data_IF_098073617918
#
_entry.id   IF_098073617918
#
_cell.length_a   1.000
_cell.length_b   1.000
_cell.length_c   1.000
_cell.angle_alpha   90.00
_cell.angle_beta   90.00
_cell.angle_gamma   90.00
#
_symmetry.space_group_name_H-M   'P 1'
#
loop_
_entity.id
_entity.type
_entity.pdbx_description
1 polymer ?
#
# COMPACT_ATOMS: atom_id res chain seq x y z
N UNK A 1 11.40 15.01 7.12
CA UNK A 1 9.99 14.38 6.53
C UNK A 1 10.24 13.41 5.62
N UNK A 2 9.92 12.27 5.92
CA UNK A 2 10.16 10.55 5.04
C UNK A 2 9.63 11.20 3.24
N UNK A 3 10.77 11.18 2.64
CA UNK A 3 10.18 11.59 1.46
C UNK A 3 9.74 10.05 0.13
N UNK A 4 9.27 9.43 0.60
CA UNK A 4 8.41 8.31 0.50
C UNK A 4 7.67 8.02 0.95
N UNK A 5 7.00 8.64 1.65
CA UNK A 5 5.63 8.23 2.52
C UNK A 5 5.07 8.95 3.42
N UNK A 6 3.82 9.55 3.77
CA UNK A 6 2.86 9.99 4.30
C UNK A 6 3.93 10.27 5.72
N UNK A 7 3.83 11.78 6.33
CA UNK A 7 3.87 11.76 7.89
C UNK A 7 3.28 10.38 8.59
N UNK A 8 4.25 9.88 9.36
CA UNK A 8 3.74 8.39 10.38
C UNK A 8 4.37 8.56 11.32
N UNK A 9 3.96 7.97 12.56
CA UNK A 9 4.54 7.74 14.04
C UNK A 9 4.36 6.50 14.18
N UNK A 10 6.24 5.88 14.66
CA UNK A 10 6.15 4.76 14.43
C UNK A 10 7.05 4.62 15.61
N UNK A 11 6.67 3.27 16.46
CA UNK A 11 7.61 2.51 17.92
C UNK A 11 8.29 1.30 17.10
N UNK A 12 9.00 1.49 16.46
CA UNK A 12 9.98 0.55 15.89
C UNK A 12 10.46 -0.46 17.30
N UNK A 13 9.20 -1.57 17.71
CA UNK A 13 9.62 -2.82 18.62
C UNK A 13 8.30 -3.41 18.43
N UNK A 14 7.92 -5.34 18.21
CA UNK A 14 7.10 -6.10 18.43
C UNK A 14 5.65 -5.12 19.07
N UNK A 15 4.32 -5.38 18.55
CA UNK A 15 3.25 -4.87 18.82
C UNK A 15 3.56 -3.17 19.26
N UNK A 16 4.55 -2.29 18.90
CA UNK A 16 4.36 -1.14 18.65
C UNK A 16 2.96 -0.40 17.95
N UNK A 17 3.02 0.72 18.21
CA UNK A 17 2.11 1.49 17.54
C UNK A 17 2.53 1.79 16.09
N UNK A 18 1.87 1.86 14.94
CA UNK A 18 2.12 2.91 13.52
C UNK A 18 0.93 3.72 13.23
N UNK A 19 1.24 4.43 12.75
CA UNK A 19 -0.40 5.63 12.68
C UNK A 19 -0.35 6.43 12.00
N UNK A 20 -0.50 6.79 11.11
CA UNK A 20 -0.42 7.90 10.03
C UNK A 20 -1.56 9.10 10.72
N UNK A 21 -0.91 10.46 10.66
CA UNK A 21 -1.74 11.45 11.08
C UNK A 21 -3.39 11.57 11.18
N UNK A 22 -4.04 10.97 10.38
CA UNK A 22 -5.45 11.03 10.05
C UNK A 22 -6.18 9.56 9.44
N UNK A 23 -5.45 8.65 9.78
CA UNK A 23 -6.04 7.57 9.32
C UNK A 23 -6.08 6.49 10.07
N UNK A 24 -6.05 5.10 9.71
CA UNK A 24 -6.04 3.79 10.27
C UNK A 24 -4.94 3.26 11.26
N UNK A 25 -5.32 3.31 12.71
CA UNK A 25 -4.28 2.19 13.82
C UNK A 25 -3.62 0.99 12.72
N UNK A 26 -2.41 0.80 13.11
CA UNK A 26 -2.14 -0.42 12.98
C UNK A 26 -0.61 -0.61 14.11
N UNK A 27 -0.29 -1.44 14.21
CA UNK A 27 0.51 -2.23 14.75
C UNK A 27 1.87 -2.84 14.24
N UNK A 28 3.16 -2.88 14.88
CA UNK A 28 3.93 -4.39 14.74
C UNK A 28 3.75 -5.66 14.64
N UNK A 29 3.11 -6.42 13.77
CA UNK A 29 2.90 -7.64 13.90
C UNK A 29 4.72 -8.48 14.01
N UNK A 30 5.04 -7.96 12.86
CA UNK A 30 6.35 -8.90 12.69
C UNK A 30 7.80 -7.78 12.58
N UNK A 31 8.62 -8.15 13.48
CA UNK A 31 10.08 -7.34 13.08
C UNK A 31 11.46 -8.13 13.25
N UNK A 32 11.93 -8.35 12.16
CA UNK A 32 13.44 -8.55 11.79
C UNK A 32 13.94 -7.58 11.43
N UNK A 33 14.96 -6.77 12.39
CA UNK A 33 15.61 -5.52 12.38
C UNK A 33 16.05 -5.65 10.86
N UNK A 34 16.06 -4.28 9.94
CA UNK A 34 17.12 -4.55 8.20
C UNK A 34 16.52 -5.57 7.61
N UNK A 35 15.25 -6.79 7.77
CA UNK A 35 14.95 -7.80 6.89
C UNK A 35 13.57 -7.47 6.68
N UNK A 36 12.52 -8.00 8.11
CA UNK A 36 11.31 -7.50 7.47
C UNK A 36 10.47 -6.56 8.95
N UNK A 37 9.63 -5.87 8.33
CA UNK A 37 8.50 -5.27 9.31
C UNK A 37 7.17 -5.37 8.98
N UNK A 38 6.15 -5.71 9.68
CA UNK A 38 4.74 -6.69 9.36
C UNK A 38 4.15 -5.42 9.75
N UNK A 39 3.02 -4.95 9.25
CA UNK A 39 2.27 -4.10 9.83
C UNK A 39 0.97 -4.17 9.53
N UNK A 40 0.10 -4.71 10.89
CA UNK A 40 -1.41 -5.54 11.01
C UNK A 40 -2.05 -4.30 11.33
N UNK A 41 -3.68 -3.65 10.33
CA UNK A 41 -4.37 -3.07 10.49
C UNK A 41 -5.44 -3.44 11.66
N UNK A 42 -5.51 -2.37 12.86
CA UNK A 42 -6.59 -2.61 13.65
C UNK A 42 -8.04 -2.95 13.06
N UNK A 43 -8.17 -2.84 12.09
CA UNK A 43 -9.33 -3.10 11.49
C UNK A 43 -9.28 -4.24 10.16
N UNK A 44 -8.55 -4.72 10.60
CA UNK A 44 -8.35 -6.23 9.50
C UNK A 44 -7.13 -5.94 8.39
N UNK A 45 -6.39 -6.93 7.34
CA UNK A 45 -5.46 -6.93 6.78
C UNK A 45 -4.05 -6.34 7.56
N UNK A 46 -3.28 -6.80 6.33
CA UNK A 46 -1.81 -7.03 6.61
C UNK A 46 -1.02 -6.12 5.65
N UNK A 47 0.16 -5.57 5.89
CA UNK A 47 0.97 -5.00 5.26
C UNK A 47 2.87 -5.47 5.15
N UNK A 48 3.64 -6.11 4.66
CA UNK A 48 4.69 -6.72 4.72
C UNK A 48 5.85 -6.52 3.97
N UNK A 49 7.03 -5.74 4.20
CA UNK A 49 8.11 -5.07 3.43
C UNK A 49 8.91 -6.37 3.99
N UNK A 50 9.67 -6.86 2.97
CA UNK A 50 10.79 -7.39 2.89
C UNK A 50 12.14 -6.95 2.33
N UNK A 51 13.16 -7.77 2.75
CA UNK A 51 14.83 -6.74 2.05
C UNK A 51 15.54 -8.06 1.97
N UNK A 52 15.66 -8.22 1.19
CA UNK A 52 16.64 -10.36 0.67
C UNK A 52 17.87 -9.50 0.06
N UNK A 53 18.99 -9.58 0.42
CA UNK A 53 20.05 -9.47 0.03
C UNK A 53 20.37 -10.08 -1.58
N UNK A 54 20.64 -9.79 -2.51
CA UNK A 54 21.13 -10.30 -3.58
C UNK A 54 22.31 -9.95 -4.06
N UNK A 55 23.12 -10.82 -4.73
CA UNK A 55 24.67 -10.48 -5.51
C UNK A 55 24.79 -9.08 -5.34
N UNK A 56 23.62 -8.38 -6.13
CA UNK A 56 24.56 -6.98 -7.20
C UNK A 56 23.04 -5.93 -6.34
N UNK A 57 22.44 -6.53 -5.29
CA UNK A 57 21.52 -5.30 -4.98
C UNK A 57 20.67 -5.88 -4.08
N UNK A 58 19.62 -5.64 -3.35
CA UNK A 58 18.41 -5.94 -2.23
C UNK A 58 17.21 -5.98 -3.07
N UNK A 59 16.51 -7.01 -2.87
CA UNK A 59 15.18 -7.18 -3.47
C UNK A 59 13.83 -6.61 -2.45
N UNK A 60 13.50 -5.66 -3.09
CA UNK A 60 12.83 -5.30 -1.65
C UNK A 60 10.90 -5.76 -2.20
N UNK A 61 10.44 -6.68 -1.13
CA UNK A 61 8.68 -7.13 -2.14
C UNK A 61 8.26 -6.51 -0.95
N UNK A 62 7.02 -5.98 -1.33
CA UNK A 62 5.75 -5.36 -0.52
C UNK A 62 4.80 -6.64 -1.09
N UNK A 63 4.14 -6.74 0.22
CA UNK A 63 2.65 -7.68 -0.02
C UNK A 63 1.80 -7.20 1.16
N UNK A 64 0.80 -7.00 0.35
CA UNK A 64 -0.39 -6.37 1.07
C UNK A 64 -1.79 -7.21 1.14
N UNK A 65 -1.97 -7.27 2.06
CA UNK A 65 -3.80 -7.92 1.89
C UNK A 65 -4.64 -7.73 3.04
N UNK A 66 -5.58 -7.32 2.40
CA UNK A 66 -6.60 -6.52 3.19
C UNK A 66 -8.06 -8.19 3.59
N UNK A 67 -8.61 -7.60 4.32
CA UNK A 67 -10.00 -8.75 4.75
C UNK A 67 -10.85 -8.65 3.88
N UNK A 68 -11.64 -9.32 3.36
CA UNK A 68 -12.25 -9.77 2.60
C UNK A 68 -13.66 -9.11 2.91
N UNK A 69 -13.79 -8.36 4.15
CA UNK A 69 -15.25 -7.72 4.59
C UNK A 69 -15.25 -5.95 4.03
N UNK A 70 -14.30 -6.01 3.05
CA UNK A 70 -14.01 -4.21 2.97
C UNK A 70 -15.26 -3.63 2.14
N UNK A 71 -16.46 -3.53 2.82
CA UNK A 71 -17.82 -2.61 1.55
C UNK A 71 -17.37 -1.01 2.23
N UNK A 72 -16.81 -1.05 0.46
CA UNK A 72 -16.73 0.46 0.34
C UNK A 72 -18.62 1.14 0.16
N UNK A 73 -18.77 2.06 1.44
CA UNK A 73 -20.22 2.66 1.04
C UNK A 73 -19.83 3.58 -0.60
N UNK A 74 -20.90 3.13 -2.05
CA UNK A 74 -21.29 3.90 -2.39
C UNK A 74 -21.23 5.15 -2.93
N UNK A 75 -21.04 6.34 -1.44
CA UNK A 75 -20.91 7.71 -1.03
C UNK A 75 -19.15 7.91 -0.92
N UNK A 76 -18.65 7.18 -0.52
CA UNK A 76 -17.50 7.46 -0.73
C UNK A 76 -16.25 7.07 -2.35
N UNK A 77 -17.24 6.34 -3.24
CA UNK A 77 -16.45 6.37 -4.45
C UNK A 77 -16.74 7.72 -5.33
N UNK A 78 -17.70 8.58 -4.67
CA UNK A 78 -17.82 9.62 -5.36
C UNK A 78 -18.04 10.93 -4.24
N UNK A 79 -18.04 10.63 -3.01
CA UNK A 79 -17.74 12.17 -2.08
C UNK A 79 -16.29 12.73 -1.83
N UNK A 80 -15.26 12.80 -2.62
CA UNK A 80 -14.44 13.88 -2.36
C UNK A 80 -13.44 13.61 -0.84
N UNK A 81 -13.26 12.36 -0.69
CA UNK A 81 -12.07 12.10 0.44
C UNK A 81 -10.84 11.94 -0.31
N UNK A 82 -10.12 12.51 -0.72
CA UNK A 82 -8.87 12.72 -1.31
C UNK A 82 -8.06 11.42 -0.42
N UNK A 83 -8.32 10.27 -1.76
CA UNK A 83 -7.51 9.38 -1.34
C UNK A 83 -5.95 9.79 -1.40
N UNK A 84 -5.05 10.29 -0.73
CA UNK A 84 -3.70 10.57 -0.86
C UNK A 84 -3.01 9.58 -0.95
N UNK A 85 -2.30 9.40 -2.34
CA UNK A 85 -1.09 8.55 -2.83
C UNK A 85 -0.50 8.06 -1.67
N UNK A 86 0.09 8.59 -0.41
CA UNK A 86 0.78 8.60 0.54
C UNK A 86 0.17 7.42 1.98
N UNK A 87 -0.96 7.56 1.67
CA UNK A 87 -1.70 6.76 2.83
C UNK A 87 -2.20 5.54 2.18
N UNK A 88 -1.88 4.53 1.37
CA UNK A 88 -2.70 3.15 0.87
C UNK A 88 -3.36 2.34 1.82
N UNK A 89 -4.50 2.47 1.54
CA UNK A 89 -5.27 1.51 2.75
C UNK A 89 -5.99 2.21 3.30
N UNK A 90 -6.04 3.48 3.29
CA UNK A 90 -6.91 4.21 4.39
C UNK A 90 -8.37 4.23 4.29
N UNK A 91 -9.27 4.71 5.28
CA UNK A 91 -10.61 4.32 5.08
C UNK A 91 -11.13 4.75 3.29
N UNK A 92 -12.04 4.03 3.08
CA UNK A 92 -12.84 4.56 1.65
C UNK A 92 -12.21 4.26 0.60
N UNK A 93 -10.69 3.50 0.69
CA UNK A 93 -9.59 3.43 -0.41
C UNK A 93 -10.08 1.86 -1.11
N UNK A 94 -10.41 2.31 -2.76
CA UNK A 94 -10.77 1.06 -3.19
C UNK A 94 -9.73 0.65 -3.72
N UNK A 95 -9.62 -0.90 -3.88
CA UNK A 95 -8.04 -2.16 -4.23
C UNK A 95 -7.53 -1.30 -5.25
N UNK A 96 -7.63 -0.49 -6.39
CA UNK A 96 -7.00 -0.10 -7.47
C UNK A 96 -6.04 1.52 -6.53
N UNK A 97 -6.81 1.86 -5.64
CA UNK A 97 -6.45 3.32 -5.03
C UNK A 97 -5.16 2.68 -3.78
N UNK A 98 -5.51 1.55 -3.07
CA UNK A 98 -4.24 0.95 -2.65
C UNK A 98 -2.77 0.66 -3.31
N UNK A 99 -3.44 -0.23 -4.33
CA UNK A 99 -2.08 -0.74 -4.98
C UNK A 99 -1.32 0.19 -5.99
N UNK A 100 -2.64 1.85 -6.50
CA UNK A 100 -1.63 2.98 -6.99
C UNK A 100 -1.01 3.76 -5.92
N UNK A 101 -1.11 3.63 -4.90
CA UNK A 101 -0.62 3.99 -3.80
C UNK A 101 0.95 3.32 -3.50
N UNK A 102 0.67 1.83 -2.87
CA UNK A 102 1.64 1.54 -3.13
C UNK A 102 2.42 1.51 -4.08
N UNK A 103 2.56 1.06 -5.26
CA UNK A 103 3.07 1.49 -6.35
C UNK A 103 4.05 2.72 -6.59
N UNK A 104 2.94 3.89 -6.30
CA UNK A 104 3.62 5.05 -6.17
C UNK A 104 4.73 5.55 -5.12
N UNK A 105 4.73 4.40 -4.09
CA UNK A 105 5.27 5.06 -2.88
C UNK A 105 6.98 3.56 -3.00
N UNK A 106 6.77 3.15 -4.24
CA UNK A 106 8.16 2.15 -4.29
C UNK A 106 9.19 2.81 -5.27
N UNK A 107 7.99 3.71 -6.37
CA UNK A 107 9.02 4.27 -7.39
C UNK A 107 9.23 5.61 -6.50
N UNK A 108 8.91 6.08 -5.87
CA UNK A 108 10.13 6.97 -4.37
C UNK A 108 10.42 6.27 -4.22
N UNK A 109 11.12 5.14 -3.41
CA UNK A 109 12.11 4.27 -2.99
C UNK A 109 13.04 3.93 -4.10
N UNK A 110 12.75 3.34 -5.07
CA UNK A 110 12.87 3.56 -6.26
C UNK A 110 14.55 4.73 -6.62
N UNK A 111 13.36 5.92 -6.69
CA UNK A 111 14.26 7.36 -6.66
C UNK A 111 15.16 7.12 -5.71
N UNK A 112 15.02 7.52 -4.49
CA UNK A 112 15.70 7.58 -3.77
C UNK A 112 16.94 6.71 -3.68
N UNK A 113 16.85 5.60 -3.95
CA UNK A 113 18.01 4.45 -4.50
C UNK A 113 18.89 5.01 -5.31
N UNK A 114 18.60 6.51 -6.06
CA UNK A 114 19.34 5.89 -7.24
C UNK A 114 18.84 5.97 -8.98
N UNK A 115 17.53 4.78 -8.91
CA UNK A 115 16.83 4.57 -9.89
C UNK A 115 16.42 4.95 -10.79
N UNK A 116 15.65 4.98 -11.95
CA UNK A 116 14.81 6.01 -13.02
C UNK A 116 13.62 5.24 -12.85
N UNK A 117 12.28 4.81 -12.40
CA UNK A 117 11.11 4.30 -12.47
C UNK A 117 11.14 5.44 -13.49
N UNK A 118 9.37 4.41 -14.30
CA UNK A 118 8.71 5.05 -15.11
C UNK A 118 7.10 5.82 -14.28
N UNK A 119 7.58 6.91 -13.51
CA UNK A 119 7.11 7.46 -12.72
C UNK A 119 5.95 7.69 -13.22
N UNK A 120 4.54 6.76 -13.22
CA UNK A 120 3.24 6.89 -13.27
C UNK A 120 2.57 8.34 -11.91
N UNK A 121 2.37 8.76 -12.20
CA UNK A 121 1.02 10.06 -11.78
C UNK A 121 -0.05 8.85 -11.06
N UNK A 122 -0.43 8.82 -9.92
CA UNK A 122 -1.20 8.48 -8.86
C UNK A 122 -2.80 7.92 -9.67
N UNK A 123 -3.13 9.47 -10.16
CA UNK A 123 -4.35 8.94 -11.00
C UNK A 123 -4.35 8.40 -11.96
N UNK A 124 -3.22 8.28 -12.78
CA UNK A 124 -3.04 7.61 -14.03
C UNK A 124 -2.95 6.15 -13.62
N UNK A 125 -2.20 5.56 -12.57
CA UNK A 125 -2.18 4.10 -12.33
C UNK A 125 -3.33 3.65 -11.74
N UNK A 126 -4.00 4.47 -10.73
CA UNK A 126 -5.40 4.08 -10.60
C UNK A 126 -6.38 4.08 -11.82
N UNK A 127 -6.58 4.58 -12.58
CA UNK A 127 -6.92 4.12 -14.22
C UNK A 127 -6.83 3.04 -14.65
N UNK A 128 -5.37 2.83 -14.57
CA UNK A 128 -4.51 1.12 -14.76
C UNK A 128 -5.29 0.21 -14.18
N UNK A 129 -5.36 0.26 -13.38
CA UNK A 129 -5.68 -0.71 -12.05
C UNK A 129 -6.81 -1.36 -11.77
N UNK A 130 -7.70 -0.15 -11.97
CA UNK A 130 -9.54 -0.11 -11.98
C UNK A 130 -9.48 -0.90 -13.46
N UNK A 131 -8.77 -1.01 -14.47
CA UNK A 131 -9.31 -1.33 -16.01
C UNK A 131 -8.78 -3.34 -15.88
N UNK A 132 -7.34 -3.43 -15.38
CA UNK A 132 -7.26 -4.71 -14.93
C UNK A 132 -7.95 -5.54 -14.18
N UNK A 133 -8.40 -4.81 -12.64
CA UNK A 133 -9.45 -5.68 -11.82
C UNK A 133 -10.50 -6.13 -12.78
N UNK A 134 -10.93 -5.41 -13.04
CA UNK A 134 -12.38 -5.02 -14.22
C UNK A 134 -12.43 -6.36 -14.88
N UNK A 135 -11.06 -6.22 -16.04
CA UNK A 135 -10.90 -7.18 -16.80
C UNK A 135 -10.63 -8.93 -16.53
N UNK A 136 -9.97 -8.55 -15.00
CA UNK A 136 -9.73 -10.18 -14.43
C UNK A 136 -10.64 -10.81 -14.00
N UNK A 137 -11.89 -9.87 -13.24
CA UNK A 137 -13.11 -10.07 -12.75
C UNK A 137 -14.24 -10.63 -13.75
N UNK A 138 -13.94 -10.26 -15.57
CA UNK A 138 -14.52 -10.25 -16.25
C UNK A 138 -14.10 -11.92 -16.75
N UNK A 139 -12.90 -12.07 -16.39
CA UNK A 139 -12.52 -13.51 -17.24
C UNK A 139 -12.48 -14.74 -16.18
N UNK A 140 -12.64 -14.34 -14.70
CA UNK A 140 -12.73 -15.09 -13.86
C UNK A 140 -14.21 -15.53 -13.92
N UNK A 141 -14.96 -14.58 -14.23
CA UNK A 141 -17.09 -15.08 -14.05
C UNK A 141 -17.45 -15.30 -15.34
N UNK A 142 -17.13 -15.27 -16.56
CA UNK A 142 -16.92 -15.54 -17.68
C UNK A 142 -16.82 -17.19 -17.79
N UNK A 143 -16.12 -18.12 -16.80
CA UNK A 143 -15.28 -19.27 -17.33
C UNK A 143 -17.15 -19.83 -16.09
N UNK A 144 -17.65 -19.44 -15.92
CA UNK A 144 -18.82 -20.11 -15.46
C UNK A 144 -19.86 -21.05 -16.47
#
# INVERSE_FOLDING_TARGET
>A
MSEWHAPTRIELRLGGRFEFLDAWGWHIGALLPGRLIRLDADAGGVSEFKLEPERDGVRFTLEDAMGTDLVIPDALIGAGQTVQSEQPGGPGTHWAGVIAGWHSGVDKVQRLSGMKPPMHGYGVLVNVYRKLIAEYHTACIGVS
#
